data_IF_215227301634
#
_entry.id   IF_215227301634
#
_cell.length_a   1.000
_cell.length_b   1.000
_cell.length_c   1.000
_cell.angle_alpha   90.00
_cell.angle_beta   90.00
_cell.angle_gamma   90.00
#
_symmetry.space_group_name_H-M   'P 1'
#
loop_
_entity.id
_entity.type
_entity.pdbx_description
1 polymer ?
#
# COMPACT_ATOMS: atom_id res chain seq x y z
N UNK A 1 -20.03 -1.57 -8.62
CA UNK A 1 -19.46 -2.15 -7.44
C UNK A 1 -20.18 -1.88 -6.01
N UNK A 2 -20.14 -3.26 -5.32
CA UNK A 2 -21.39 -3.72 -4.50
C UNK A 2 -20.71 -2.95 -2.45
N UNK A 3 -21.13 -2.49 -1.91
CA UNK A 3 -20.66 -2.28 -0.83
C UNK A 3 -21.45 -3.20 0.09
N UNK A 4 -20.75 -4.11 0.60
CA UNK A 4 -21.60 -5.41 1.85
C UNK A 4 -21.08 -4.96 3.08
N UNK A 5 -22.32 -5.47 4.06
CA UNK A 5 -21.84 -5.54 5.62
C UNK A 5 -21.46 -6.77 5.95
N UNK A 6 -20.29 -7.30 6.22
CA UNK A 6 -20.07 -8.29 6.59
C UNK A 6 -20.44 -8.57 7.94
N UNK A 7 -21.23 -8.15 8.89
CA UNK A 7 -21.88 -8.56 9.92
C UNK A 7 -23.28 -8.93 10.12
N UNK A 8 -23.91 -8.12 8.78
CA UNK A 8 -25.14 -8.18 9.16
C UNK A 8 -25.42 -8.52 7.64
N UNK A 9 -24.44 -9.27 6.65
CA UNK A 9 -24.87 -9.56 5.75
C UNK A 9 -25.83 -9.19 4.27
N UNK A 10 -26.04 -7.14 4.77
CA UNK A 10 -26.93 -6.73 4.19
C UNK A 10 -25.68 -6.01 2.85
N UNK A 11 -26.51 -5.63 1.61
CA UNK A 11 -26.21 -4.69 0.69
C UNK A 11 -26.24 -3.35 1.57
N UNK A 12 -24.90 -2.53 1.60
CA UNK A 12 -24.97 -1.28 2.24
C UNK A 12 -25.55 0.00 0.75
N UNK A 13 -24.32 -0.50 -0.32
CA UNK A 13 -24.55 0.42 -1.26
C UNK A 13 -24.42 -0.29 -2.80
N UNK A 14 -24.85 0.22 -3.98
CA UNK A 14 -24.78 0.16 -5.67
C UNK A 14 -24.58 1.53 -5.92
N UNK A 15 -23.17 0.68 -6.58
CA UNK A 15 -22.39 2.10 -7.40
C UNK A 15 -22.08 1.93 -8.33
N UNK A 16 -22.50 3.08 -9.26
CA UNK A 16 -22.22 2.38 -10.92
C UNK A 16 -21.12 4.14 -11.62
N UNK A 17 -20.68 3.16 -12.45
CA UNK A 17 -19.73 4.11 -12.69
C UNK A 17 -19.83 3.86 -14.70
N UNK A 18 -19.32 5.42 -14.84
CA UNK A 18 -18.98 5.24 -16.69
C UNK A 18 -17.99 4.07 -17.29
N UNK A 19 -17.24 4.11 -16.43
CA UNK A 19 -16.16 3.11 -16.78
C UNK A 19 -15.90 1.84 -15.79
N UNK A 20 -14.86 1.11 -16.28
CA UNK A 20 -14.10 -0.34 -15.56
C UNK A 20 -13.64 0.65 -14.16
N UNK A 21 -13.67 0.02 -12.82
CA UNK A 21 -13.09 0.34 -11.89
C UNK A 21 -11.96 -0.04 -12.14
N UNK A 22 -10.60 0.77 -12.22
CA UNK A 22 -9.18 0.05 -11.98
C UNK A 22 -8.56 -0.46 -10.33
N UNK A 23 -9.10 0.31 -9.39
CA UNK A 23 -8.87 0.29 -8.20
C UNK A 23 -9.59 0.77 -7.27
N UNK A 24 -9.59 0.19 -6.04
CA UNK A 24 -10.73 0.84 -4.88
C UNK A 24 -9.27 0.99 -3.82
N UNK A 25 -9.24 2.17 -2.69
CA UNK A 25 -8.96 1.97 -2.03
C UNK A 25 -9.48 2.85 -0.53
N UNK A 26 -9.55 2.10 0.59
CA UNK A 26 -10.47 2.65 1.12
C UNK A 26 -9.38 3.08 2.92
N UNK A 27 -10.13 3.89 3.93
CA UNK A 27 -9.65 4.21 4.70
C UNK A 27 -10.71 3.67 5.82
N UNK A 28 -11.06 4.10 7.21
CA UNK A 28 -11.86 3.97 7.95
C UNK A 28 -13.34 5.19 7.55
N UNK A 29 -13.24 6.09 6.91
CA UNK A 29 -14.11 7.39 6.76
C UNK A 29 -14.34 7.33 5.33
N UNK A 30 -13.29 6.92 4.51
CA UNK A 30 -13.30 7.08 3.26
C UNK A 30 -13.20 6.47 1.98
N UNK A 31 -14.12 6.33 1.08
CA UNK A 31 -13.63 5.59 -0.27
C UNK A 31 -13.16 5.82 -1.23
N UNK A 32 -11.81 5.55 -1.96
CA UNK A 32 -11.52 5.86 -3.72
C UNK A 32 -11.38 5.32 -3.92
N UNK A 33 -12.03 5.26 -5.66
CA UNK A 33 -12.83 4.96 -6.39
C UNK A 33 -11.95 5.40 -7.49
N UNK A 34 -11.20 4.38 -8.71
CA UNK A 34 -9.99 5.06 -9.33
C UNK A 34 -10.65 4.45 -10.55
N UNK A 35 -11.01 5.36 -11.31
CA UNK A 35 -10.83 5.13 -13.10
C UNK A 35 -9.84 5.33 -13.98
N UNK A 36 -9.56 5.39 -15.13
CA UNK A 36 -8.40 5.12 -16.19
C UNK A 36 -7.71 6.76 -15.75
N UNK A 37 -9.16 7.65 -16.22
CA UNK A 37 -8.70 8.93 -16.15
C UNK A 37 -9.82 10.23 -15.36
N UNK A 38 -10.45 9.46 -14.03
CA UNK A 38 -10.94 9.74 -12.91
C UNK A 38 -10.81 8.91 -12.30
N UNK A 39 -10.78 9.86 -10.65
CA UNK A 39 -10.85 9.56 -9.12
C UNK A 39 -12.36 10.09 -8.56
N UNK A 40 -12.74 9.24 -7.52
CA UNK A 40 -14.04 9.86 -6.76
C UNK A 40 -13.78 9.25 -5.43
N UNK A 41 -13.98 10.19 -4.13
CA UNK A 41 -13.62 10.14 -2.92
C UNK A 41 -15.03 10.34 -2.49
N UNK A 42 -15.88 8.85 -1.75
CA UNK A 42 -16.86 8.98 -0.91
C UNK A 42 -17.27 8.99 0.44
N UNK A 43 -17.69 9.58 0.96
CA UNK A 43 -18.03 9.76 2.75
C UNK A 43 -18.22 7.91 3.27
N UNK A 44 -18.15 7.00 3.90
CA UNK A 44 -18.69 5.72 4.10
C UNK A 44 -20.23 6.17 4.51
N UNK A 45 -19.73 7.53 5.42
CA UNK A 45 -21.79 7.94 5.83
C UNK A 45 -22.53 8.14 4.56
N UNK A 46 -22.18 8.82 3.72
CA UNK A 46 -22.75 9.52 2.66
C UNK A 46 -22.37 8.95 1.22
N UNK A 47 -22.73 7.75 1.00
CA UNK A 47 -22.48 7.42 0.14
C UNK A 47 -23.39 7.95 -1.35
N UNK A 48 -23.73 8.30 -1.35
CA UNK A 48 -25.04 8.59 -2.24
C UNK A 48 -24.16 9.63 -3.27
N UNK A 49 -23.12 10.62 -2.83
CA UNK A 49 -22.62 11.75 -3.80
C UNK A 49 -21.27 11.48 -3.51
N UNK A 50 -20.23 11.80 -4.55
CA UNK A 50 -18.66 11.53 -3.92
C UNK A 50 -18.62 13.12 -3.59
N UNK A 51 -18.21 13.42 -2.06
CA UNK A 51 -17.47 14.24 -1.26
C UNK A 51 -16.49 14.95 -2.72
N UNK A 52 -15.69 14.23 -3.77
CA UNK A 52 -14.53 14.94 -4.42
C UNK A 52 -14.47 13.79 -5.70
N UNK A 53 -14.47 14.45 -7.01
CA UNK A 53 -14.29 13.83 -8.22
C UNK A 53 -12.98 15.25 -8.88
N UNK A 54 -12.28 14.31 -9.78
CA UNK A 54 -11.52 15.32 -10.27
C UNK A 54 -11.56 13.86 -11.71
N UNK A 55 -10.76 14.69 -12.34
CA UNK A 55 -9.89 13.93 -13.43
C UNK A 55 -8.31 13.82 -13.48
N UNK A 56 -7.78 12.62 -13.53
CA UNK A 56 -6.73 12.37 -13.56
C UNK A 56 -6.03 12.60 -14.56
N UNK A 57 -4.74 12.36 -15.05
CA UNK A 57 -3.94 11.95 -16.03
C UNK A 57 -4.15 10.79 -16.39
N UNK A 58 -4.02 10.10 -17.83
CA UNK A 58 -3.77 8.96 -17.89
C UNK A 58 -2.78 7.86 -16.93
N UNK A 59 -4.23 7.19 -16.34
CA UNK A 59 -3.87 5.82 -14.73
C UNK A 59 -4.11 5.14 -15.77
N UNK A 60 -3.42 4.14 -16.18
CA UNK A 60 -3.74 2.77 -16.83
C UNK A 60 -3.49 1.42 -15.53
N UNK A 61 -2.98 1.89 -14.94
CA UNK A 61 -2.55 1.21 -13.57
C UNK A 61 -3.27 1.32 -12.47
N UNK A 62 -4.19 2.06 -12.56
CA UNK A 62 -4.76 2.15 -11.04
C UNK A 62 -4.21 2.65 -10.01
N UNK A 63 -3.05 3.16 -10.06
CA UNK A 63 -2.12 3.71 -8.62
C UNK A 63 -2.85 4.94 -7.93
N UNK A 64 -2.99 4.09 -6.62
CA UNK A 64 -3.71 4.89 -5.66
C UNK A 64 -3.26 4.80 -4.22
N UNK A 65 -2.95 5.77 -3.61
CA UNK A 65 -2.67 5.69 -2.16
C UNK A 65 -3.58 6.79 -1.56
N UNK A 66 -3.85 6.20 -0.20
CA UNK A 66 -5.12 7.29 0.42
C UNK A 66 -4.44 7.13 1.54
N UNK A 67 -4.34 8.28 2.48
CA UNK A 67 -4.56 8.47 3.61
C UNK A 67 -5.73 9.15 5.07
N UNK A 68 -5.49 8.99 6.44
CA UNK A 68 -6.85 10.01 6.08
C UNK A 68 -6.95 10.99 6.21
N UNK A 69 -5.39 12.02 5.54
CA UNK A 69 -5.40 12.94 5.49
C UNK A 69 -5.44 13.46 4.00
N UNK A 70 -4.75 12.84 2.88
CA UNK A 70 -4.11 12.50 1.69
C UNK A 70 -4.79 11.11 0.79
N UNK A 71 -4.92 11.59 -0.43
CA UNK A 71 -5.20 10.91 -1.44
C UNK A 71 -4.59 11.04 -2.67
N UNK A 72 -3.55 9.99 -3.45
CA UNK A 72 -2.70 10.37 -4.16
C UNK A 72 -2.85 9.67 -5.57
N UNK A 73 -2.42 9.99 -6.87
CA UNK A 73 -2.80 9.35 -8.18
C UNK A 73 -1.92 10.18 -9.13
N UNK A 74 -1.21 9.68 -10.01
CA UNK A 74 -0.52 10.54 -10.81
C UNK A 74 0.64 11.78 -10.11
N UNK A 75 0.90 11.92 -9.23
CA UNK A 75 0.80 12.49 -7.94
C UNK A 75 0.39 13.69 -8.03
N UNK A 76 -1.19 13.58 -7.97
CA UNK A 76 -1.80 15.15 -7.46
C UNK A 76 -1.98 14.71 -6.37
N UNK A 77 -1.40 15.69 -5.23
CA UNK A 77 -1.82 15.52 -4.05
C UNK A 77 -2.71 16.83 -3.15
N UNK A 78 -3.39 15.92 -2.55
CA UNK A 78 -4.21 16.82 -2.18
C UNK A 78 -4.13 17.05 -0.28
N UNK A 79 -3.80 18.00 -0.01
CA UNK A 79 -4.14 18.17 1.55
C UNK A 79 -4.86 19.52 1.81
N UNK A 80 -5.52 19.27 3.10
CA UNK A 80 -6.07 20.79 3.91
C UNK A 80 -6.64 21.69 3.00
N UNK A 81 -7.16 21.69 1.82
CA UNK A 81 -7.82 22.68 0.94
C UNK A 81 -6.70 23.10 -0.11
N UNK A 82 -5.65 22.86 -0.25
CA UNK A 82 -4.56 22.64 -1.58
C UNK A 82 -4.45 21.61 -2.71
N UNK A 83 -3.73 21.70 -3.52
CA UNK A 83 -3.96 20.65 -4.54
C UNK A 83 -2.08 21.10 -5.37
N UNK A 84 -1.39 20.07 -5.25
CA UNK A 84 -0.61 20.52 -6.02
C UNK A 84 -0.20 18.64 -6.99
N UNK A 85 0.47 18.67 -8.02
CA UNK A 85 0.88 18.34 -8.83
C UNK A 85 2.52 18.46 -9.54
N UNK A 86 2.68 16.87 -9.51
CA UNK A 86 4.33 17.37 -10.35
C UNK A 86 4.51 15.83 -11.08
N UNK A 87 5.43 15.71 -12.06
CA UNK A 87 5.98 14.77 -13.05
C UNK A 87 6.35 14.02 -12.43
N UNK A 88 6.31 13.00 -11.65
CA UNK A 88 7.28 11.88 -10.90
C UNK A 88 8.22 10.90 -12.06
N UNK A 89 6.92 10.93 -13.09
CA UNK A 89 7.63 9.25 -14.01
C UNK A 89 7.84 10.09 -15.39
N UNK A 90 8.50 9.87 -16.33
CA UNK A 90 8.35 9.56 -17.43
C UNK A 90 7.14 9.06 -18.06
N UNK A 91 6.97 7.63 -17.62
CA UNK A 91 5.62 6.81 -17.49
C UNK A 91 4.86 6.93 -16.29
N UNK A 92 3.27 5.98 -16.59
CA UNK A 92 2.72 5.79 -15.73
C UNK A 92 3.39 5.42 -14.46
N UNK A 93 2.67 5.85 -13.62
CA UNK A 93 3.06 5.50 -12.17
C UNK A 93 2.46 4.11 -11.49
N UNK A 94 3.50 2.89 -11.77
CA UNK A 94 2.85 1.52 -11.22
C UNK A 94 2.27 1.50 -9.81
N UNK A 95 3.49 2.10 -9.20
CA UNK A 95 3.07 1.34 -7.34
C UNK A 95 3.65 2.71 -6.29
N UNK A 96 2.59 3.48 -6.06
CA UNK A 96 2.58 4.26 -5.13
C UNK A 96 2.25 3.98 -3.59
N UNK A 97 3.29 4.39 -2.71
CA UNK A 97 2.76 4.58 -1.23
C UNK A 97 3.01 5.73 -0.59
N UNK A 98 2.41 5.89 0.45
CA UNK A 98 2.33 7.07 1.10
C UNK A 98 2.33 7.06 2.74
N UNK A 99 3.44 8.07 2.98
CA UNK A 99 3.94 7.92 4.71
C UNK A 99 2.43 7.89 5.47
N UNK A 100 2.24 7.52 6.73
CA UNK A 100 1.83 7.74 8.30
C UNK A 100 1.52 9.55 8.36
N UNK A 101 0.13 9.99 8.89
CA UNK A 101 -0.09 10.87 8.96
C UNK A 101 1.17 11.59 9.95
N UNK A 102 1.30 12.69 9.34
CA UNK A 102 2.15 13.96 10.09
C UNK A 102 3.62 13.73 9.00
N UNK A 103 3.84 13.23 8.53
CA UNK A 103 4.80 12.64 8.01
C UNK A 103 4.91 13.19 5.86
N UNK A 104 5.32 13.77 5.40
CA UNK A 104 5.17 14.58 4.27
C UNK A 104 5.93 13.52 2.57
N UNK A 105 5.92 12.26 3.59
CA UNK A 105 6.72 11.37 2.27
C UNK A 105 5.66 10.45 1.42
N UNK A 106 6.20 10.34 0.41
CA UNK A 106 5.50 9.31 -0.90
C UNK A 106 6.70 8.90 -1.70
N UNK A 107 6.49 7.57 -1.80
CA UNK A 107 7.18 6.19 -2.38
C UNK A 107 6.52 6.32 -4.09
N UNK A 108 7.64 5.75 -4.88
CA UNK A 108 6.85 5.89 -6.28
C UNK A 108 7.63 4.64 -7.48
N UNK A 109 6.93 3.84 -8.19
CA UNK A 109 7.95 3.47 -8.94
C UNK A 109 6.83 3.20 -10.11
N UNK A 110 7.49 3.47 -11.53
CA UNK A 110 6.63 3.98 -13.10
C UNK A 110 6.82 2.37 -13.25
N UNK A 111 6.11 2.62 -14.50
CA UNK A 111 5.38 1.18 -15.38
C UNK A 111 6.43 0.42 -15.65
N UNK A 112 7.81 1.22 -16.12
CA UNK A 112 9.03 0.67 -16.44
C UNK A 112 9.51 -0.31 -15.04
N UNK A 113 9.32 0.33 -14.27
CA UNK A 113 9.47 -0.79 -13.46
C UNK A 113 11.15 -0.58 -13.03
N UNK A 114 12.04 0.38 -12.70
CA UNK A 114 13.32 0.10 -12.31
C UNK A 114 13.92 1.24 -11.18
N UNK A 115 13.31 2.29 -11.63
CA UNK A 115 13.43 3.47 -9.98
C UNK A 115 12.62 3.78 -9.03
N UNK A 116 12.47 3.19 -8.17
CA UNK A 116 12.16 4.38 -6.57
C UNK A 116 12.42 5.76 -6.67
N UNK A 117 11.11 6.86 -6.57
CA UNK A 117 11.30 8.03 -5.60
C UNK A 117 11.04 7.98 -4.76
N UNK A 118 11.59 8.35 -3.60
CA UNK A 118 10.90 9.36 -3.07
C UNK A 118 10.57 10.90 -2.80
N UNK A 119 9.47 11.01 -2.38
CA UNK A 119 8.92 12.95 -2.54
C UNK A 119 8.70 13.42 -1.44
N UNK A 120 8.80 14.45 -1.04
CA UNK A 120 8.04 15.16 -0.50
C UNK A 120 6.72 15.55 -0.71
N UNK A 121 5.60 15.78 0.09
CA UNK A 121 4.04 15.25 -0.27
C UNK A 121 4.08 17.01 -1.30
N UNK A 122 4.70 17.55 -1.57
CA UNK A 122 4.59 18.93 -2.25
C UNK A 122 5.46 19.02 -3.44
N UNK A 123 6.10 17.88 -3.67
CA UNK A 123 6.87 17.42 -4.60
C UNK A 123 8.07 18.28 -4.96
N UNK A 124 8.78 18.14 -3.87
CA UNK A 124 10.40 17.70 -3.72
C UNK A 124 10.97 16.58 -3.85
N UNK A 125 11.87 15.98 -4.91
CA UNK A 125 12.27 14.69 -4.76
C UNK A 125 13.42 14.82 -3.46
N UNK A 126 13.54 13.64 -2.89
CA UNK A 126 13.89 13.54 -1.59
C UNK A 126 15.34 12.29 -2.49
N UNK A 127 15.03 11.18 -2.80
CA UNK A 127 15.84 10.22 -2.90
C UNK A 127 15.27 9.36 -4.00
N UNK A 128 16.05 8.37 -5.22
CA UNK A 128 16.36 7.85 -5.84
C UNK A 128 16.93 6.26 -5.49
N UNK A 129 16.28 4.77 -6.18
CA UNK A 129 16.81 3.82 -5.37
C UNK A 129 16.70 2.91 -6.93
N UNK A 130 17.55 2.03 -6.96
CA UNK A 130 17.01 1.19 -8.00
C UNK A 130 16.53 0.06 -7.50
N UNK A 131 15.27 -0.38 -7.85
CA UNK A 131 14.09 -1.32 -7.30
C UNK A 131 14.19 -2.41 -7.80
N UNK A 132 14.38 -2.24 -9.67
CA UNK A 132 14.24 -3.29 -10.27
C UNK A 132 12.31 -2.96 -9.98
N UNK A 133 11.49 -4.27 -10.56
CA UNK A 133 10.06 -4.19 -10.80
C UNK A 133 9.33 -4.70 -9.54
N UNK A 134 9.37 -3.89 -8.86
CA UNK A 134 7.91 -4.65 -7.33
C UNK A 134 6.61 -4.38 -7.72
N UNK A 135 6.60 -5.33 -7.33
CA UNK A 135 5.03 -5.99 -6.76
C UNK A 135 3.87 -5.31 -5.93
N UNK A 136 4.42 -4.65 -5.21
CA UNK A 136 3.99 -3.88 -4.33
C UNK A 136 5.05 -2.61 -3.63
N UNK A 137 4.60 -1.91 -2.93
CA UNK A 137 5.48 -0.64 -2.25
C UNK A 137 4.80 -0.40 -1.00
N UNK A 138 5.23 -0.12 0.24
CA UNK A 138 5.11 0.32 1.42
C UNK A 138 5.43 0.87 2.21
N UNK A 139 5.24 2.38 2.64
CA UNK A 139 6.10 3.03 3.90
C UNK A 139 6.04 2.43 5.12
N UNK A 140 7.54 2.62 5.73
CA UNK A 140 7.17 1.82 7.37
C UNK A 140 6.36 3.12 8.16
N UNK A 141 5.92 2.32 9.58
CA UNK A 141 5.36 3.50 10.52
C UNK A 141 5.92 4.62 10.85
N UNK A 142 6.88 4.66 10.90
CA UNK A 142 7.68 5.43 11.41
C UNK A 142 8.36 6.87 9.89
N UNK A 143 8.42 6.49 9.23
CA UNK A 143 8.34 6.76 7.26
C UNK A 143 10.03 6.88 7.13
N UNK A 144 10.86 5.56 7.84
CA UNK A 144 12.14 5.70 7.49
C UNK A 144 12.68 4.77 6.84
N UNK A 145 11.54 4.13 6.06
CA UNK A 145 11.39 2.85 5.81
C UNK A 145 10.87 2.66 4.50
N UNK A 146 11.11 2.03 3.15
CA UNK A 146 10.35 1.67 2.05
C UNK A 146 10.35 0.42 1.52
N UNK A 147 9.60 -0.36 1.87
CA UNK A 147 9.56 -1.73 1.25
C UNK A 147 9.13 -1.92 -0.07
N UNK A 148 10.01 -3.29 -0.84
CA UNK A 148 9.53 -3.12 -2.08
C UNK A 148 9.42 -4.67 -1.74
N UNK A 149 8.24 -5.02 -2.29
CA UNK A 149 7.85 -6.89 -2.31
C UNK A 149 8.17 -7.46 -3.95
N UNK A 150 8.56 -8.25 -4.69
CA UNK A 150 8.73 -8.76 -5.62
C UNK A 150 7.66 -10.45 -5.73
N UNK A 151 7.31 -10.67 -6.82
CA UNK A 151 6.48 -11.47 -7.52
C UNK A 151 6.81 -13.04 -6.53
N UNK A 152 8.09 -13.69 -6.43
CA UNK A 152 8.69 -14.75 -6.07
C UNK A 152 8.71 -14.24 -4.51
N UNK A 153 8.32 -13.30 -3.85
CA UNK A 153 8.80 -13.04 -2.63
C UNK A 153 9.72 -12.60 -1.93
N UNK A 154 10.78 -12.06 -3.10
CA UNK A 154 11.79 -11.07 -2.52
C UNK A 154 11.26 -10.16 -1.58
N UNK A 155 12.48 -9.45 -1.03
CA UNK A 155 11.45 -8.53 -0.17
C UNK A 155 13.06 -7.21 -0.10
N UNK A 156 12.70 -6.56 -0.54
CA UNK A 156 13.89 -5.17 -0.61
C UNK A 156 13.20 -4.12 0.65
N UNK A 157 14.01 -3.36 1.47
CA UNK A 157 14.01 -2.41 2.38
C UNK A 157 15.43 -1.22 1.88
N UNK A 158 14.25 -0.24 1.68
CA UNK A 158 15.24 0.99 1.84
C UNK A 158 15.43 2.06 2.67
N UNK A 159 16.44 2.46 3.24
CA UNK A 159 16.19 3.84 4.24
C UNK A 159 15.94 4.97 3.49
N UNK A 160 15.25 6.00 4.22
CA UNK A 160 14.43 7.33 3.68
C UNK A 160 15.99 8.52 3.58
N UNK A 161 16.53 7.94 4.56
CA UNK A 161 17.60 8.90 5.14
C UNK A 161 18.87 9.21 4.03
N UNK A 162 19.53 7.73 3.19
CA UNK A 162 20.35 7.44 2.69
C UNK A 162 20.97 7.85 1.28
N UNK A 163 19.84 8.20 0.79
CA UNK A 163 19.81 8.44 -0.40
C UNK A 163 20.47 7.56 -1.57
N UNK A 164 21.24 6.70 -1.24
CA UNK A 164 22.08 6.24 -1.62
C UNK A 164 21.58 4.48 -2.15
N UNK A 165 21.61 3.77 -2.93
CA UNK A 165 21.62 2.19 -3.01
C UNK A 165 22.09 1.37 -2.16
N UNK A 166 23.56 1.79 -1.38
CA UNK A 166 24.03 1.02 -0.15
C UNK A 166 23.44 1.49 0.85
N UNK A 167 22.56 1.90 1.39
CA UNK A 167 21.72 1.27 2.25
C UNK A 167 20.73 0.58 2.30
N UNK A 168 20.01 -0.11 0.69
CA UNK A 168 19.35 -1.20 0.41
C UNK A 168 19.26 -2.50 1.08
N UNK A 169 19.11 -2.78 2.19
CA UNK A 169 19.47 -4.21 2.65
C UNK A 169 17.93 -4.94 1.44
N UNK A 170 18.77 -5.59 0.34
CA UNK A 170 17.56 -6.94 0.29
C UNK A 170 17.97 -7.95 0.72
N UNK A 171 16.82 -8.85 0.82
CA UNK A 171 16.62 -9.95 1.24
C UNK A 171 15.82 -10.99 0.82
N UNK A 172 16.19 -12.03 -0.02
CA UNK A 172 15.81 -13.30 -0.23
C UNK A 172 15.24 -14.34 0.80
N UNK A 173 14.22 -14.65 1.15
CA UNK A 173 14.08 -15.76 2.19
C UNK A 173 14.17 -16.95 1.95
N UNK A 174 14.93 -17.93 2.96
CA UNK A 174 15.21 -18.95 2.21
C UNK A 174 14.16 -20.09 2.08
N UNK A 175 12.82 -19.70 2.40
CA UNK A 175 11.65 -20.18 1.97
C UNK A 175 10.94 -19.52 1.02
N UNK A 176 9.58 -20.00 0.35
CA UNK A 176 8.97 -19.65 -1.04
C UNK A 176 8.32 -18.81 -0.26
N UNK A 177 8.02 -17.26 -0.79
CA UNK A 177 7.18 -16.15 -0.08
C UNK A 177 5.96 -15.91 -1.57
N UNK A 178 6.37 -16.51 -2.08
CA UNK A 178 5.47 -16.63 -3.82
C UNK A 178 4.16 -16.54 -3.27
N UNK A 179 3.65 -15.18 -3.55
CA UNK A 179 2.50 -14.63 -3.00
C UNK A 179 1.82 -14.15 -1.63
N UNK A 180 3.03 -13.98 -0.86
CA UNK A 180 3.16 -13.84 0.52
C UNK A 180 2.50 -11.71 0.42
N UNK A 181 1.91 -11.74 1.36
CA UNK A 181 1.48 -10.42 1.59
C UNK A 181 2.20 -9.84 3.03
N UNK A 182 3.32 -8.66 2.37
CA UNK A 182 3.93 -8.22 3.39
C UNK A 182 3.27 -6.87 4.35
N UNK A 183 3.63 -6.47 5.22
CA UNK A 183 3.81 -5.47 6.16
C UNK A 183 5.22 -5.38 7.03
N UNK A 184 5.06 -3.68 7.12
CA UNK A 184 5.75 -3.53 8.73
C UNK A 184 4.92 -4.13 10.04
N UNK A 185 6.27 -4.50 10.79
CA UNK A 185 5.52 -4.60 12.21
C UNK A 185 5.04 -3.22 12.82
N UNK A 186 3.71 -3.41 13.39
CA UNK A 186 3.06 -2.12 13.95
C UNK A 186 3.95 -1.69 14.99
N UNK A 187 4.65 -2.44 15.70
CA UNK A 187 4.95 -1.65 16.98
C UNK A 187 7.07 -1.82 16.90
N UNK A 188 7.23 -2.49 15.54
CA UNK A 188 8.83 -2.42 15.75
C UNK A 188 9.05 -2.56 13.69
N UNK A 189 9.88 -0.98 13.60
CA UNK A 189 9.90 -0.36 12.11
C UNK A 189 10.91 -1.51 11.63
N UNK A 190 12.08 -2.51 12.36
CA UNK A 190 12.89 -3.52 11.84
C UNK A 190 12.56 -4.70 11.60
N UNK A 191 11.41 -4.38 11.32
CA UNK A 191 10.52 -6.00 11.04
C UNK A 191 9.95 -6.43 10.26
N UNK A 192 9.05 -6.71 9.72
CA UNK A 192 9.16 -7.51 8.55
C UNK A 192 7.69 -8.67 8.20
N UNK A 193 6.90 -8.24 8.78
CA UNK A 193 5.33 -9.40 8.56
C UNK A 193 4.99 -9.92 7.26
N UNK A 194 5.17 -10.99 7.00
CA UNK A 194 4.65 -11.86 5.62
C UNK A 194 3.65 -12.96 6.21
N UNK A 195 2.60 -12.38 5.79
CA UNK A 195 1.29 -13.92 5.61
C UNK A 195 1.66 -14.45 4.49
N UNK A 196 1.46 -15.47 4.63
CA UNK A 196 1.21 -16.58 3.74
C UNK A 196 -0.13 -17.41 3.20
N UNK A 197 -0.91 -16.91 2.34
CA UNK A 197 -2.02 -17.38 2.14
C UNK A 197 -2.51 -18.81 1.85
N UNK A 198 -1.25 -19.62 0.86
CA UNK A 198 -1.41 -20.57 0.43
C UNK A 198 -1.06 -21.51 1.97
N UNK A 199 -0.03 -21.73 2.70
CA UNK A 199 0.17 -22.10 3.76
C UNK A 199 -0.29 -21.69 4.91
N UNK A 200 -1.26 -21.28 5.25
CA UNK A 200 -1.78 -19.99 6.45
C UNK A 200 -0.83 -19.89 7.33
N UNK A 201 0.10 -19.57 7.02
CA UNK A 201 1.50 -19.10 8.22
C UNK A 201 1.52 -17.80 8.39
N UNK A 202 1.97 -17.03 9.24
CA UNK A 202 2.84 -15.91 9.29
C UNK A 202 4.71 -16.35 9.77
N UNK A 203 5.22 -15.14 9.14
CA UNK A 203 6.75 -15.06 9.12
C UNK A 203 7.44 -13.86 9.59
N UNK A 204 7.66 -14.02 10.47
CA UNK A 204 8.39 -12.29 10.93
C UNK A 204 9.89 -12.54 10.64
N UNK A 205 10.69 -11.47 10.13
CA UNK A 205 11.32 -11.16 9.37
C UNK A 205 12.04 -9.40 10.28
N UNK A 206 13.01 -9.85 10.74
CA UNK A 206 14.56 -9.02 11.19
C UNK A 206 15.13 -8.53 10.35
N UNK A 207 15.38 -7.01 10.06
CA UNK A 207 16.48 -6.45 9.40
C UNK A 207 17.16 -5.98 10.10
N UNK A 208 18.48 -5.86 10.14
CA UNK A 208 19.75 -4.52 10.17
C UNK A 208 19.63 -3.49 9.93
N UNK A 209 19.39 -1.79 10.76
CA UNK A 209 18.84 -1.09 10.79
C UNK A 209 20.31 -0.30 10.37
N UNK A 210 21.32 -0.87 10.71
CA UNK A 210 22.51 0.20 10.44
C UNK A 210 23.35 -0.04 9.10
N UNK A 211 23.25 -0.86 8.74
CA UNK A 211 23.93 -1.11 7.27
C UNK A 211 23.64 -2.27 6.65
N UNK A 212 23.21 -2.31 5.44
CA UNK A 212 22.96 -3.39 4.04
C UNK A 212 23.37 -4.81 4.79
N UNK A 213 22.29 -5.31 5.71
CA UNK A 213 22.87 -6.43 6.30
C UNK A 213 21.42 -7.77 6.31
N UNK A 214 21.98 -9.06 6.09
CA UNK A 214 21.31 -9.88 5.95
C UNK A 214 19.93 -9.72 6.89
N UNK A 215 18.59 -10.32 6.21
CA UNK A 215 17.01 -10.16 6.74
C UNK A 215 17.29 -11.89 7.69
N UNK A 216 17.19 -11.61 8.75
CA UNK A 216 17.02 -13.19 9.70
C UNK A 216 15.32 -13.58 10.44
N UNK A 217 15.03 -14.47 9.68
CA UNK A 217 13.95 -15.17 10.00
C UNK A 217 13.69 -15.48 11.86
N UNK A 218 12.93 -14.34 11.99
CA UNK A 218 12.58 -14.58 14.08
C UNK A 218 11.88 -15.73 14.48
N UNK A 219 10.74 -15.73 13.48
CA UNK A 219 9.38 -16.59 13.80
C UNK A 219 9.07 -17.25 12.42
N UNK A 220 8.49 -18.39 12.65
CA UNK A 220 7.13 -18.75 11.46
C UNK A 220 6.27 -19.74 12.63
N UNK A 221 4.94 -19.25 12.04
CA UNK A 221 3.53 -19.57 13.42
C UNK A 221 2.51 -19.94 12.25
N UNK A 222 1.99 -21.08 12.24
CA UNK A 222 0.64 -20.84 11.84
C UNK A 222 -0.39 -19.48 12.25
N UNK A 223 -0.86 -19.08 11.27
CA UNK A 223 -1.97 -17.99 11.85
C UNK A 223 -3.17 -18.86 12.73
N UNK A 224 -3.44 -18.16 13.86
CA UNK A 224 -4.50 -18.65 14.36
C UNK A 224 -6.19 -18.87 13.77
N UNK A 225 -7.12 -19.62 13.91
CA UNK A 225 -7.55 -19.69 13.25
C UNK A 225 -8.78 -19.04 13.44
N UNK A 226 -9.57 -18.01 12.14
CA UNK A 226 -10.04 -16.74 12.32
C UNK A 226 -10.87 -17.59 13.43
N UNK A 227 -11.28 -16.46 14.66
CA UNK A 227 -12.18 -16.96 15.74
C UNK A 227 -13.84 -16.48 15.23
N UNK A 228 -13.75 -16.10 14.23
CA UNK A 228 -15.51 -15.69 13.48
C UNK A 228 -15.74 -16.83 12.44
N UNK A 229 -15.84 -17.69 12.74
CA UNK A 229 -16.61 -19.07 12.57
C UNK A 229 -17.12 -20.32 13.54
N UNK A 230 -17.47 -20.18 14.88
CA UNK A 230 -18.25 -21.25 14.86
C UNK A 230 -19.92 -20.92 14.78
N UNK A 231 -20.23 -21.60 13.72
CA UNK A 231 -21.64 -21.54 14.12
C UNK A 231 -22.13 -22.03 15.35
N UNK A 232 -23.19 -21.09 16.00
CA UNK A 232 -24.03 -21.70 17.17
C UNK A 232 -24.43 -22.96 16.92
N UNK A 233 -24.03 -23.40 17.22
CA UNK A 233 -25.29 -24.89 17.02
C UNK A 233 -25.94 -24.86 18.25
N UNK A 234 -26.82 -23.89 17.83
CA UNK A 234 -28.15 -23.63 18.66
C UNK A 234 -29.18 -24.84 19.07
N UNK A 235 -28.63 -25.89 20.14
CA UNK A 235 -29.51 -27.03 20.16
C UNK A 235 -30.80 -26.51 20.47
N UNK A 236 -31.54 -26.39 19.84
CA UNK A 236 -33.24 -26.62 19.88
C UNK A 236 -33.70 -28.12 20.31
N UNK A 237 -34.80 -28.25 20.81
CA UNK A 237 -34.80 -29.23 21.89
C UNK A 237 -35.11 -30.86 21.56
#
# INVERSE_FOLDING_TARGET
MLILDDFQGSCLAEMIFRSDILTIACTREWIAVVLVDEVYLYDFNVLATPLYRALTFHNPTGAIAINTDRIMGHVHVRAGGGETSWRAHDEPIARIALGHVGFFLLATVSARGTILRLWTTDGYRIAEFDCGSPTYLTISPDCEWVRATYEHGDVHVFRVSDGTTEGATSFATAHDLTSARCTFGPDRTDTVIAILPASHERVLLRFDELFGGECLMESRQPLEPDRAMRPALTNLP
#
